data_IF_253596914762
#
_entry.id   IF_253596914762
#
_cell.length_a   1.000
_cell.length_b   1.000
_cell.length_c   1.000
_cell.angle_alpha   90.00
_cell.angle_beta   90.00
_cell.angle_gamma   90.00
#
_symmetry.space_group_name_H-M   'P 1'
#
loop_
_entity.id
_entity.type
_entity.pdbx_description
1 polymer ?
#
# COMPACT_ATOMS: atom_id res chain seq x y z
N UNK A 1 -5.86 22.56 -22.56
CA UNK A 1 -6.67 22.82 -21.67
C UNK A 1 -7.97 21.55 -22.06
N UNK A 2 -8.52 21.30 -21.39
CA UNK A 2 -9.24 19.98 -21.94
C UNK A 2 -10.78 20.51 -21.87
N UNK A 3 -11.58 20.36 -23.50
CA UNK A 3 -13.17 20.81 -23.35
C UNK A 3 -13.76 20.06 -21.82
N UNK A 4 -13.60 19.20 -21.47
CA UNK A 4 -14.57 18.86 -20.38
C UNK A 4 -13.19 18.14 -19.23
N UNK A 5 -13.43 19.20 -18.11
CA UNK A 5 -12.80 18.77 -16.99
C UNK A 5 -12.84 18.61 -16.02
N UNK A 6 -12.33 17.94 -15.39
CA UNK A 6 -13.24 17.36 -13.50
C UNK A 6 -12.23 16.88 -12.65
N UNK A 7 -12.13 17.91 -11.65
CA UNK A 7 -11.17 17.63 -10.25
C UNK A 7 -11.79 16.59 -9.85
N UNK A 8 -11.54 15.70 -9.14
CA UNK A 8 -11.49 14.84 -8.21
C UNK A 8 -11.32 14.79 -6.94
N UNK A 9 -12.36 14.76 -5.69
CA UNK A 9 -12.28 14.96 -4.60
C UNK A 9 -12.61 13.54 -3.87
N UNK A 10 -11.95 13.29 -2.79
CA UNK A 10 -12.25 12.01 -1.76
C UNK A 10 -12.63 12.63 -0.68
N UNK A 11 -14.06 12.28 -0.23
CA UNK A 11 -14.32 12.21 1.36
C UNK A 11 -14.02 10.71 2.35
N UNK A 12 -13.59 11.07 3.11
CA UNK A 12 -13.13 11.94 3.78
C UNK A 12 -11.80 12.37 2.81
N UNK A 13 -11.36 13.85 2.98
CA UNK A 13 -10.00 13.96 2.81
C UNK A 13 -8.74 13.08 2.84
N UNK A 14 -8.66 12.91 4.24
CA UNK A 14 -7.72 11.93 4.80
C UNK A 14 -8.01 10.67 4.67
N UNK A 15 -7.56 10.19 3.40
CA UNK A 15 -7.82 9.00 3.42
C UNK A 15 -6.90 7.72 4.02
N UNK A 16 -7.31 7.15 5.24
CA UNK A 16 -6.97 6.04 5.64
C UNK A 16 -6.32 4.80 4.95
N UNK A 17 -5.79 3.88 4.59
CA UNK A 17 -5.59 2.50 4.09
C UNK A 17 -4.77 1.89 5.27
N UNK A 18 -5.83 0.57 5.44
CA UNK A 18 -5.26 -0.09 6.15
C UNK A 18 -4.27 -1.52 5.59
N UNK A 19 -3.41 -1.56 5.73
CA UNK A 19 -2.52 -2.80 5.16
C UNK A 19 -2.40 -4.01 6.22
N UNK A 20 -2.15 -5.25 5.92
CA UNK A 20 -1.90 -6.39 6.41
C UNK A 20 -0.65 -6.89 5.76
N UNK A 21 0.63 -7.07 6.79
CA UNK A 21 1.85 -8.27 6.16
C UNK A 21 1.35 -8.89 5.63
N UNK A 22 1.62 -9.50 5.05
CA UNK A 22 1.35 -10.97 4.13
C UNK A 22 2.48 -11.79 3.91
N UNK A 23 3.58 -11.05 3.83
CA UNK A 23 5.07 -11.99 3.20
C UNK A 23 6.06 -11.14 3.43
N UNK A 24 7.33 -12.22 4.16
CA UNK A 24 8.86 -11.33 4.22
C UNK A 24 9.35 -12.35 3.04
N UNK A 25 10.87 -11.37 2.36
CA UNK A 25 11.80 -11.76 2.21
C UNK A 25 12.94 -11.38 2.81
N UNK A 26 14.08 -11.63 2.71
CA UNK A 26 15.51 -11.06 2.80
C UNK A 26 15.21 -9.45 2.31
N UNK A 27 14.02 -9.27 1.20
CA UNK A 27 14.74 -8.09 0.21
C UNK A 27 13.59 -6.71 0.71
N UNK A 28 12.59 -7.49 0.81
CA UNK A 28 11.10 -6.97 0.53
C UNK A 28 9.90 -7.43 1.88
N UNK A 29 8.95 -6.61 2.13
CA UNK A 29 7.57 -6.95 3.05
C UNK A 29 7.04 -7.03 1.76
N UNK A 30 5.89 -7.84 1.67
CA UNK A 30 4.98 -7.89 1.04
C UNK A 30 3.73 -7.22 1.91
N UNK A 31 3.40 -6.16 1.53
CA UNK A 31 2.09 -5.84 2.00
C UNK A 31 0.74 -6.06 1.06
N UNK A 32 -0.94 -6.07 1.62
CA UNK A 32 -1.99 -6.02 1.27
C UNK A 32 -2.86 -5.38 1.77
N UNK A 33 -3.69 -4.77 0.64
CA UNK A 33 -4.36 -3.70 1.18
C UNK A 33 -5.77 -4.02 1.70
N UNK A 34 -5.98 -3.98 3.25
CA UNK A 34 -7.34 -4.30 3.62
C UNK A 34 -8.56 -3.55 3.95
N UNK A 35 -8.31 -2.54 3.57
CA UNK A 35 -9.37 -1.74 3.97
C UNK A 35 -8.98 -0.23 3.65
N UNK A 36 -10.13 0.61 2.68
CA UNK A 36 -9.94 1.78 2.84
C UNK A 36 -10.97 2.65 2.96
N UNK A 37 -11.09 3.44 3.72
CA UNK A 37 -11.91 4.16 4.19
C UNK A 37 -12.78 5.13 3.18
N UNK A 38 -12.99 5.04 2.23
CA UNK A 38 -13.67 6.35 1.16
C UNK A 38 -15.35 5.73 0.95
N UNK A 39 -15.58 6.99 1.90
CA UNK A 39 -17.00 7.15 1.75
C UNK A 39 -17.40 7.48 0.66
N UNK A 40 -16.91 8.46 -0.31
CA UNK A 40 -17.49 9.06 -1.43
C UNK A 40 -16.64 9.72 -2.32
N UNK A 41 -16.95 9.84 -3.29
CA UNK A 41 -16.20 10.97 -5.04
C UNK A 41 -16.95 11.70 -4.98
N UNK A 42 -16.49 13.03 -5.09
CA UNK A 42 -16.98 14.24 -5.67
C UNK A 42 -16.14 14.72 -6.60
N UNK A 43 -16.98 15.09 -8.02
CA UNK A 43 -16.32 15.89 -9.34
C UNK A 43 -16.79 16.88 -8.91
N UNK A 44 -15.66 17.85 -9.22
CA UNK A 44 -15.70 19.23 -9.01
C UNK A 44 -14.91 19.58 -10.71
N UNK A 45 -16.49 20.03 -11.05
CA UNK A 45 -16.30 21.15 -12.99
C UNK A 45 -14.68 22.08 -12.91
N UNK A 46 -14.32 22.19 -13.22
CA UNK A 46 -12.69 22.80 -13.56
C UNK A 46 -13.23 23.64 -14.88
N UNK A 47 -14.01 23.08 -15.89
CA UNK A 47 -14.21 23.55 -17.37
C UNK A 47 -15.55 23.92 -17.10
N UNK A 48 -16.05 25.21 -18.00
CA UNK A 48 -17.14 25.18 -18.65
C UNK A 48 -18.11 24.21 -19.06
N UNK A 49 -17.55 23.27 -19.89
CA UNK A 49 -18.12 21.66 -20.60
C UNK A 49 -18.00 20.99 -19.27
N UNK A 50 -17.61 20.47 -18.49
CA UNK A 50 -17.76 20.04 -17.50
C UNK A 50 -19.11 20.69 -16.21
N UNK A 51 -19.26 21.78 -16.68
CA UNK A 51 -20.37 22.33 -15.05
C UNK A 51 -21.69 21.71 -16.31
N UNK A 52 -21.99 21.77 -17.77
CA UNK A 52 -22.77 21.26 -17.70
C UNK A 52 -23.03 19.78 -18.14
N UNK A 53 -22.35 19.20 -17.49
CA UNK A 53 -21.80 17.52 -17.57
C UNK A 53 -22.28 17.13 -16.03
N UNK A 54 -22.12 18.27 -15.18
CA UNK A 54 -22.27 17.68 -13.48
C UNK A 54 -23.23 17.34 -13.29
N UNK A 55 -24.63 17.43 -13.92
CA UNK A 55 -25.38 16.58 -13.33
C UNK A 55 -25.32 14.71 -13.33
N UNK A 56 -24.86 14.26 -14.53
CA UNK A 56 -24.44 13.56 -14.89
C UNK A 56 -23.28 13.22 -14.19
N UNK A 57 -22.30 13.43 -13.70
CA UNK A 57 -20.98 12.99 -12.73
C UNK A 57 -21.84 13.25 -11.46
N UNK A 58 -22.52 13.69 -10.94
CA UNK A 58 -22.81 13.80 -9.67
C UNK A 58 -23.69 12.50 -9.38
N UNK A 59 -25.00 11.70 -11.26
CA UNK A 59 -25.46 10.78 -10.86
C UNK A 59 -24.13 9.51 -10.34
N UNK A 60 -23.23 9.14 -11.10
CA UNK A 60 -21.92 8.41 -11.01
C UNK A 60 -21.37 8.63 -10.48
N UNK A 61 -21.05 9.93 -9.09
CA UNK A 61 -20.50 9.82 -7.89
C UNK A 61 -20.89 8.46 -6.88
N UNK A 62 -21.80 8.44 -6.68
CA UNK A 62 -22.19 6.91 -5.19
C UNK A 62 -21.89 5.70 -5.76
N UNK A 63 -21.69 5.53 -7.25
CA UNK A 63 -20.97 4.17 -7.72
C UNK A 63 -19.07 4.38 -7.63
N UNK A 64 -18.86 5.37 -7.59
CA UNK A 64 -17.34 5.33 -7.91
C UNK A 64 -16.73 5.06 -6.13
N UNK A 65 -16.94 5.68 -5.44
CA UNK A 65 -16.28 4.61 -3.88
C UNK A 65 -16.21 3.57 -3.68
N UNK A 66 -17.63 2.62 -3.71
CA UNK A 66 -17.41 1.30 -4.41
C UNK A 66 -16.44 0.22 -5.01
N UNK A 67 -16.55 1.03 -6.14
CA UNK A 67 -15.79 0.72 -7.32
C UNK A 67 -13.97 1.04 -6.91
N UNK A 68 -13.76 1.76 -6.57
CA UNK A 68 -12.26 2.27 -6.27
C UNK A 68 -12.04 1.37 -4.84
N UNK A 69 -12.83 1.03 -3.94
CA UNK A 69 -12.64 0.07 -2.89
C UNK A 69 -12.52 -1.29 -3.61
N UNK A 70 -13.12 -1.89 -4.31
CA UNK A 70 -13.11 -3.25 -5.06
C UNK A 70 -11.68 -2.78 -5.85
N UNK A 71 -11.00 -2.27 -6.20
CA UNK A 71 -10.21 -2.09 -7.20
C UNK A 71 -8.81 -2.34 -6.30
N UNK A 72 -8.90 -1.80 -5.17
CA UNK A 72 -7.82 -1.12 -4.57
C UNK A 72 -7.71 -2.56 -3.23
N UNK A 73 -8.38 -2.86 -2.77
CA UNK A 73 -8.68 -3.55 -1.49
C UNK A 73 -8.23 -5.10 -2.23
N UNK A 74 -7.37 -5.77 -1.62
CA UNK A 74 -7.08 -7.07 -2.16
C UNK A 74 -5.26 -6.59 -3.05
N UNK A 75 -5.36 -5.47 -2.88
CA UNK A 75 -3.83 -5.07 -3.82
C UNK A 75 -2.70 -5.47 -3.03
N UNK A 76 -1.69 -6.42 -3.64
CA UNK A 76 -0.62 -6.33 -2.40
C UNK A 76 0.64 -5.88 -3.47
N UNK A 77 1.66 -5.52 -2.50
CA UNK A 77 2.39 -4.71 -2.82
C UNK A 77 3.79 -4.69 -2.31
N UNK A 78 5.22 -4.74 -2.56
CA UNK A 78 6.32 -5.32 -1.97
C UNK A 78 7.21 -3.86 -1.74
N UNK A 79 7.38 -4.22 -0.26
CA UNK A 79 8.08 -3.00 0.01
C UNK A 79 9.30 -3.07 0.39
N UNK A 80 9.81 -2.22 -0.33
CA UNK A 80 11.87 -2.63 0.06
C UNK A 80 12.22 -2.53 1.15
N UNK A 81 13.07 -3.47 1.62
CA UNK A 81 14.03 -3.33 3.13
C UNK A 81 15.30 -2.59 2.65
N UNK A 82 15.47 -1.64 3.23
CA UNK A 82 16.44 -0.69 3.00
C UNK A 82 18.10 -1.57 2.88
N UNK A 83 17.93 -2.52 4.26
CA UNK A 83 19.26 -3.48 4.41
C UNK A 83 18.37 -5.28 4.38
N UNK A 84 19.15 -6.14 4.20
CA UNK A 84 18.64 -7.66 4.43
C UNK A 84 18.71 -7.42 5.85
N UNK A 85 17.36 -8.63 5.97
CA UNK A 85 17.30 -9.53 7.25
C UNK A 85 18.27 -9.94 7.98
N UNK A 86 19.86 -9.28 8.45
CA UNK A 86 20.86 -10.27 8.55
C UNK A 86 21.93 -8.73 9.22
N UNK A 87 22.66 -9.61 9.49
CA UNK A 87 24.29 -8.90 9.89
C UNK A 87 25.06 -9.22 9.02
N UNK A 88 26.42 -8.53 8.22
CA UNK A 88 27.04 -8.60 8.31
C UNK A 88 28.45 -8.58 9.48
N UNK A 89 29.55 -9.67 9.68
CA UNK A 89 30.20 -9.30 10.75
C UNK A 89 31.77 -10.05 10.16
N UNK A 90 32.49 -8.92 9.93
CA UNK A 90 33.95 -9.12 9.95
C UNK A 90 35.12 -9.75 10.49
N UNK A 91 35.43 -10.45 10.96
CA UNK A 91 36.39 -11.31 11.76
C UNK A 91 37.80 -11.81 10.84
N UNK A 92 38.97 -10.95 11.70
CA UNK A 92 40.29 -11.39 10.85
C UNK A 92 40.04 -11.30 9.58
N UNK A 93 39.79 -9.90 8.91
CA UNK A 93 39.53 -9.72 7.49
C UNK A 93 38.78 -10.85 6.69
N UNK A 94 38.13 -11.72 7.07
CA UNK A 94 36.69 -12.47 6.18
C UNK A 94 35.42 -11.79 6.46
N UNK A 95 34.43 -11.50 6.07
CA UNK A 95 33.28 -10.81 6.32
C UNK A 95 32.37 -12.14 6.42
N UNK A 96 31.59 -12.15 7.32
CA UNK A 96 30.63 -13.78 7.49
C UNK A 96 29.32 -12.59 7.11
N UNK A 97 28.48 -13.59 6.49
CA UNK A 97 27.06 -12.89 6.39
C UNK A 97 26.26 -13.78 7.01
N UNK A 98 25.60 -13.20 7.69
CA UNK A 98 24.07 -14.21 8.74
C UNK A 98 22.69 -13.40 7.93
N UNK A 99 21.92 -14.46 7.64
CA UNK A 99 20.79 -13.49 7.24
C UNK A 99 19.86 -14.76 7.79
N UNK A 100 18.69 -14.32 7.50
CA UNK A 100 17.18 -15.40 7.57
C UNK A 100 16.84 -16.05 5.88
N UNK A 101 17.32 -17.53 6.10
CA UNK A 101 16.66 -17.76 4.80
C UNK A 101 15.31 -18.23 4.33
N UNK A 102 14.51 -17.75 6.15
CA UNK A 102 13.04 -18.13 5.24
C UNK A 102 12.76 -17.11 6.64
N UNK A 103 12.57 -16.43 6.38
CA UNK A 103 11.64 -15.30 7.38
C UNK A 103 10.31 -15.61 7.27
N UNK A 104 9.91 -15.27 8.58
CA UNK A 104 8.50 -15.58 8.80
C UNK A 104 7.84 -14.03 9.45
N UNK A 105 6.79 -13.72 9.47
CA UNK A 105 6.22 -12.93 10.02
C UNK A 105 5.28 -13.37 11.34
N UNK A 106 5.56 -12.80 12.20
CA UNK A 106 5.07 -13.17 13.82
C UNK A 106 4.28 -11.92 14.69
N UNK A 107 3.47 -11.75 15.47
CA UNK A 107 2.92 -10.94 16.26
C UNK A 107 3.05 -11.66 17.88
N UNK A 108 3.83 -11.05 18.72
CA UNK A 108 3.55 -11.44 20.45
C UNK A 108 3.75 -9.80 20.77
N UNK A 109 2.38 -9.87 21.61
CA UNK A 109 2.15 -8.08 22.63
C UNK A 109 1.81 -7.74 21.70
N UNK A 110 1.32 -7.17 20.34
CA UNK A 110 1.19 -6.65 19.23
C UNK A 110 2.24 -5.70 18.78
N UNK A 111 3.54 -6.75 18.77
CA UNK A 111 4.62 -6.38 18.14
C UNK A 111 4.94 -7.15 17.16
N UNK A 112 5.04 -7.10 15.69
CA UNK A 112 5.69 -7.32 14.58
C UNK A 112 7.05 -8.00 14.82
N UNK A 113 6.79 -9.13 15.02
CA UNK A 113 8.29 -10.42 15.07
C UNK A 113 8.48 -10.56 13.65
N UNK A 114 9.67 -10.91 13.77
CA UNK A 114 10.10 -11.61 12.37
C UNK A 114 11.18 -12.75 12.97
N UNK A 115 11.26 -13.81 12.76
CA UNK A 115 11.73 -14.86 12.81
C UNK A 115 12.00 -16.12 11.72
N UNK A 116 13.12 -17.00 11.59
CA UNK A 116 13.66 -17.43 10.69
C UNK A 116 14.80 -18.28 10.59
N UNK A 117 15.18 -19.62 10.22
CA UNK A 117 16.54 -20.23 10.22
C UNK A 117 17.72 -19.09 9.68
N UNK A 118 18.65 -18.72 10.69
CA UNK A 118 19.80 -18.07 9.89
C UNK A 118 20.52 -19.28 8.75
N UNK A 119 21.33 -18.59 8.00
CA UNK A 119 22.19 -18.70 6.80
C UNK A 119 23.45 -18.17 7.62
N UNK A 120 24.35 -18.93 7.19
CA UNK A 120 25.92 -17.66 7.69
C UNK A 120 26.65 -18.60 6.58
N UNK A 121 27.14 -17.83 5.58
CA UNK A 121 28.43 -17.73 4.52
C UNK A 121 29.23 -17.03 4.48
#
# INVERSE_FOLDING_TARGET
>A
MAAVDFDIEYVPHDLRITFQATGLTDKALTVKVTDLNLDRVVFKPKSAGAVLLKPAADALAPLAAPIVKKKVIGMSSDVPLNKPIGTEITISGQTVSVRLGSPELGSHDGMLMVSGTAVVS
#
